data_IF_248460316440
#
_entry.id   IF_248460316440
#
_cell.length_a   1.000
_cell.length_b   1.000
_cell.length_c   1.000
_cell.angle_alpha   90.00
_cell.angle_beta   90.00
_cell.angle_gamma   90.00
#
_symmetry.space_group_name_H-M   'P 1'
#
loop_
_entity.id
_entity.type
_entity.pdbx_description
1 polymer ?
#
# COMPACT_ATOMS: atom_id res chain seq x y z
N UNK A 1 17.97 -24.99 12.70
CA UNK A 1 18.74 -24.45 13.99
C UNK A 1 18.32 -24.86 15.39
N UNK A 2 19.34 -25.16 16.06
CA UNK A 2 19.05 -26.12 17.34
C UNK A 2 19.06 -24.63 18.38
N UNK A 3 18.32 -24.56 19.25
CA UNK A 3 18.08 -23.47 20.32
C UNK A 3 18.76 -23.58 21.53
N UNK A 4 19.33 -23.15 22.21
CA UNK A 4 19.85 -23.34 23.46
C UNK A 4 18.79 -22.90 24.81
N UNK A 5 18.67 -24.11 25.14
CA UNK A 5 17.80 -23.97 26.18
C UNK A 5 18.72 -23.32 27.44
N UNK A 6 18.20 -22.53 28.11
CA UNK A 6 18.98 -21.73 29.36
C UNK A 6 18.05 -22.30 30.52
N UNK A 7 18.59 -23.35 31.68
CA UNK A 7 17.35 -23.33 32.52
C UNK A 7 17.72 -22.38 33.70
N UNK A 8 16.58 -21.24 34.02
CA UNK A 8 17.01 -20.33 35.37
C UNK A 8 16.17 -21.00 36.68
N UNK A 9 17.61 -21.44 37.46
CA UNK A 9 16.54 -21.47 38.94
C UNK A 9 16.71 -20.49 39.08
N UNK A 10 15.44 -20.42 40.52
CA UNK A 10 15.76 -19.54 41.50
C UNK A 10 15.27 -19.86 42.72
N UNK A 11 15.25 -19.37 44.25
CA UNK A 11 14.50 -20.03 45.21
C UNK A 11 13.72 -18.82 45.91
N UNK A 12 12.56 -18.71 46.08
CA UNK A 12 11.72 -17.69 46.44
C UNK A 12 12.06 -17.56 47.86
N UNK A 13 11.32 -16.76 49.08
CA UNK A 13 11.44 -16.07 50.21
C UNK A 13 11.23 -17.25 51.40
N UNK A 14 11.16 -17.96 50.59
CA UNK A 14 10.39 -19.09 51.94
C UNK A 14 10.97 -20.69 51.57
N UNK A 15 12.47 -20.25 50.82
CA UNK A 15 13.29 -21.31 50.54
C UNK A 15 12.52 -22.78 49.72
N UNK A 16 11.85 -22.42 49.15
CA UNK A 16 11.23 -23.36 48.16
C UNK A 16 11.71 -23.34 46.95
N UNK A 17 12.26 -24.16 45.53
CA UNK A 17 12.57 -24.25 44.38
C UNK A 17 11.22 -24.21 43.83
N UNK A 18 11.44 -23.16 42.98
CA UNK A 18 10.11 -23.58 42.21
C UNK A 18 11.11 -23.50 40.95
N UNK A 19 10.16 -24.85 39.92
CA UNK A 19 10.43 -25.03 38.61
C UNK A 19 10.07 -23.96 37.99
N UNK A 20 9.81 -22.77 37.65
CA UNK A 20 9.37 -21.66 36.51
C UNK A 20 9.28 -23.01 35.20
N UNK A 21 8.54 -23.61 34.33
CA UNK A 21 8.35 -23.19 33.10
C UNK A 21 8.56 -22.72 32.41
N UNK A 22 9.52 -21.68 31.73
CA UNK A 22 9.41 -20.50 30.83
C UNK A 22 8.25 -20.80 29.72
N UNK A 23 7.04 -19.69 30.10
CA UNK A 23 6.20 -19.48 29.23
C UNK A 23 6.67 -19.43 27.82
N UNK A 24 7.02 -20.59 26.97
CA UNK A 24 6.97 -20.03 25.54
C UNK A 24 6.28 -19.12 25.35
N UNK A 25 6.56 -17.76 25.09
CA UNK A 25 6.08 -17.11 23.71
C UNK A 25 7.14 -16.72 22.76
N UNK A 26 8.26 -17.23 22.21
CA UNK A 26 8.86 -16.41 21.05
C UNK A 26 8.67 -15.17 20.29
N UNK A 27 9.42 -14.19 20.44
CA UNK A 27 9.44 -13.06 20.39
C UNK A 27 10.12 -13.62 18.67
N UNK A 28 9.44 -13.95 17.78
CA UNK A 28 9.25 -14.36 16.44
C UNK A 28 9.52 -12.84 15.72
N UNK A 29 10.47 -12.38 15.73
CA UNK A 29 10.58 -10.85 15.07
C UNK A 29 9.68 -10.99 13.69
N UNK A 30 8.80 -10.44 13.44
CA UNK A 30 7.64 -9.79 12.70
C UNK A 30 8.49 -9.93 11.34
N UNK A 31 7.97 -10.86 10.47
CA UNK A 31 8.69 -11.08 8.75
C UNK A 31 8.22 -9.53 8.66
N UNK A 32 9.29 -8.55 7.56
CA UNK A 32 8.94 -7.72 7.48
C UNK A 32 8.73 -7.38 6.21
N UNK A 33 7.98 -6.19 5.64
CA UNK A 33 8.05 -5.89 4.23
C UNK A 33 6.96 -6.98 3.54
N UNK A 34 6.63 -6.39 2.43
CA UNK A 34 6.09 -7.74 1.48
C UNK A 34 5.77 -9.23 1.80
N UNK A 35 4.76 -9.36 1.99
CA UNK A 35 4.15 -11.26 2.18
C UNK A 35 3.14 -11.57 1.43
N UNK A 36 3.29 -13.22 1.64
CA UNK A 36 2.63 -13.81 0.92
C UNK A 36 1.10 -13.94 1.86
N UNK A 37 0.26 -14.66 1.44
CA UNK A 37 -0.99 -15.14 2.07
C UNK A 37 -0.56 -15.88 3.37
N UNK A 38 0.64 -16.91 3.19
CA UNK A 38 0.92 -17.41 4.25
C UNK A 38 2.14 -16.83 5.54
N UNK A 39 2.16 -14.84 5.20
CA UNK A 39 2.81 -14.16 5.90
C UNK A 39 4.49 -14.63 5.35
N UNK A 40 4.76 -15.17 4.17
CA UNK A 40 6.80 -15.71 4.10
C UNK A 40 7.20 -14.50 3.41
N UNK A 41 7.88 -13.61 3.69
CA UNK A 41 8.41 -12.50 2.97
C UNK A 41 8.60 -12.88 1.84
N UNK A 42 8.25 -12.11 0.53
CA UNK A 42 8.18 -12.06 -0.86
C UNK A 42 9.87 -10.86 -1.34
N UNK A 43 10.33 -11.71 -2.23
CA UNK A 43 11.51 -10.22 -2.64
C UNK A 43 11.01 -10.30 -4.41
N UNK A 44 11.39 -9.16 -4.79
CA UNK A 44 11.68 -8.76 -6.05
C UNK A 44 13.55 -7.63 -6.06
N UNK A 45 13.40 -8.21 -7.35
CA UNK A 45 14.94 -7.38 -7.66
C UNK A 45 14.61 -6.97 -9.33
N UNK A 46 14.64 -5.76 -9.46
CA UNK A 46 15.24 -5.00 -10.53
C UNK A 46 15.70 -5.17 -11.58
N UNK A 47 15.35 -5.71 -13.02
CA UNK A 47 16.45 -6.16 -14.15
C UNK A 47 17.21 -4.81 -14.31
N UNK A 48 17.86 -5.45 -15.34
CA UNK A 48 18.68 -4.32 -16.11
C UNK A 48 18.05 -3.48 -17.42
N UNK A 49 16.81 -3.97 -17.78
CA UNK A 49 15.74 -3.67 -18.62
C UNK A 49 14.45 -2.73 -17.66
N UNK A 50 14.50 -2.42 -16.30
CA UNK A 50 13.79 -1.84 -15.47
C UNK A 50 12.72 -2.94 -15.26
N UNK A 51 12.38 -3.74 -15.64
CA UNK A 51 11.35 -4.77 -15.27
C UNK A 51 11.21 -5.02 -13.52
N UNK A 52 10.97 -5.61 -13.22
CA UNK A 52 11.10 -6.49 -11.68
C UNK A 52 10.72 -7.96 -12.48
N UNK A 53 11.35 -8.67 -11.18
CA UNK A 53 11.99 -10.34 -11.31
C UNK A 53 11.11 -10.27 -9.79
N UNK A 54 10.01 -11.34 -9.52
CA UNK A 54 9.92 -11.58 -8.09
C UNK A 54 9.66 -12.67 -8.06
N UNK A 55 9.98 -13.22 -6.85
CA UNK A 55 10.33 -14.66 -6.59
C UNK A 55 9.31 -15.44 -6.28
N UNK A 56 9.33 -16.88 -6.43
CA UNK A 56 8.19 -17.98 -6.38
C UNK A 56 7.27 -17.72 -5.33
N UNK A 57 7.19 -16.84 -4.47
CA UNK A 57 6.19 -16.43 -3.19
C UNK A 57 5.58 -15.37 -3.53
N UNK A 58 5.88 -14.57 -4.71
CA UNK A 58 4.30 -13.97 -4.90
C UNK A 58 3.64 -14.21 -5.75
N UNK A 59 2.15 -13.53 -5.13
CA UNK A 59 0.77 -14.09 -5.29
C UNK A 59 0.56 -13.46 -6.85
N UNK A 60 -0.55 -13.67 -7.69
CA UNK A 60 -0.60 -12.44 -9.19
C UNK A 60 -0.95 -11.02 -8.71
N UNK A 61 -1.85 -11.14 -7.53
CA UNK A 61 -2.02 -9.70 -6.97
C UNK A 61 -0.54 -8.75 -6.46
N UNK A 62 0.31 -9.32 -5.73
CA UNK A 62 1.76 -8.78 -5.54
C UNK A 62 2.58 -8.02 -6.84
N UNK A 63 2.21 -9.25 -7.71
CA UNK A 63 3.22 -8.85 -8.94
C UNK A 63 2.20 -8.06 -9.59
N UNK A 64 0.81 -7.96 -9.96
CA UNK A 64 0.12 -6.90 -10.66
C UNK A 64 0.26 -5.41 -9.88
N UNK A 65 -0.06 -5.57 -8.61
CA UNK A 65 -0.01 -4.21 -7.81
C UNK A 65 1.91 -3.41 -7.93
N UNK A 66 2.15 -4.26 -7.63
CA UNK A 66 4.06 -3.98 -7.44
C UNK A 66 4.75 -3.52 -9.32
N UNK A 67 4.47 -4.31 -10.21
CA UNK A 67 4.35 -4.00 -11.55
C UNK A 67 4.11 -2.69 -11.81
N UNK A 68 2.61 -2.34 -11.49
CA UNK A 68 1.92 -1.07 -11.95
C UNK A 68 2.95 -0.04 -11.41
N UNK A 69 3.06 0.21 -9.45
CA UNK A 69 3.87 0.85 -9.44
C UNK A 69 5.10 0.87 -9.58
N UNK A 70 6.13 0.16 -9.57
CA UNK A 70 7.71 0.30 -10.54
C UNK A 70 7.34 0.62 -12.43
N UNK A 71 6.32 0.73 -12.80
CA UNK A 71 6.57 1.86 -14.33
C UNK A 71 7.19 2.83 -14.01
N UNK A 72 7.37 3.78 -12.87
CA UNK A 72 7.61 5.20 -12.01
C UNK A 72 8.65 5.10 -11.21
N UNK A 73 9.72 5.78 -11.63
CA UNK A 73 10.99 5.74 -10.20
C UNK A 73 9.91 6.10 -8.82
N UNK A 74 8.95 7.05 -8.63
CA UNK A 74 8.44 7.35 -7.80
C UNK A 74 7.69 6.22 -7.15
N UNK A 75 7.17 5.79 -8.30
CA UNK A 75 6.71 4.52 -7.50
C UNK A 75 6.69 2.94 -7.04
N UNK A 76 8.24 3.23 -7.71
CA UNK A 76 9.50 2.24 -7.58
C UNK A 76 9.82 2.45 -5.74
N UNK A 77 10.04 3.58 -5.59
CA UNK A 77 10.84 4.10 -4.49
C UNK A 77 9.78 3.66 -3.42
N UNK A 78 8.20 4.18 -4.20
CA UNK A 78 6.85 3.63 -3.02
C UNK A 78 6.78 2.08 -2.70
N UNK A 79 7.30 1.20 -3.78
CA UNK A 79 7.31 -0.06 -3.47
C UNK A 79 8.52 -0.64 -2.82
N UNK A 80 9.55 -0.05 -2.93
CA UNK A 80 10.59 -0.44 -2.08
C UNK A 80 10.39 0.57 -0.42
N UNK A 81 9.74 1.57 -0.49
CA UNK A 81 8.68 1.56 1.20
C UNK A 81 7.88 0.23 1.75
N UNK A 82 7.27 0.12 1.21
CA UNK A 82 6.70 -1.56 1.18
C UNK A 82 7.48 -2.31 1.81
N UNK A 83 8.58 -3.14 1.05
CA UNK A 83 9.27 -3.34 1.35
C UNK A 83 10.01 -3.91 2.51
N UNK A 84 10.42 -2.21 2.73
CA UNK A 84 11.39 -2.22 4.01
C UNK A 84 10.40 -1.69 4.99
N UNK A 85 9.22 -1.74 5.14
CA UNK A 85 8.05 -1.73 5.91
C UNK A 85 8.18 -2.58 7.47
N UNK A 86 8.02 -2.17 8.35
CA UNK A 86 8.31 -2.19 9.63
C UNK A 86 7.53 -3.68 9.82
N UNK A 87 6.02 -4.01 9.78
CA UNK A 87 5.18 -4.39 9.55
C UNK A 87 5.21 -5.66 8.06
N UNK A 88 4.79 -6.97 8.45
CA UNK A 88 4.33 -7.76 6.73
C UNK A 88 3.17 -7.09 6.60
N UNK A 89 3.48 -7.21 5.02
CA UNK A 89 2.22 -6.58 4.26
C UNK A 89 1.52 -7.26 3.26
N UNK A 90 0.59 -7.54 3.48
CA UNK A 90 -0.29 -8.49 2.05
C UNK A 90 -0.62 -7.11 1.13
N UNK A 91 -0.32 -7.79 0.24
CA UNK A 91 -1.11 -6.90 -1.32
C UNK A 91 -2.25 -7.57 -1.64
N UNK A 92 -3.48 -7.16 -2.01
CA UNK A 92 -4.32 -7.62 -2.38
C UNK A 92 -5.18 -6.76 -3.61
N UNK A 93 -5.71 -7.37 -4.42
CA UNK A 93 -6.68 -6.59 -5.59
C UNK A 93 -8.11 -7.48 -4.70
N UNK A 94 -8.96 -6.40 -4.31
CA UNK A 94 -9.81 -6.73 -3.87
C UNK A 94 -11.44 -6.53 -5.10
N UNK A 95 -12.09 -7.46 -5.15
CA UNK A 95 -13.25 -7.11 -5.79
C UNK A 95 -14.58 -6.31 -5.03
N UNK A 96 -14.44 -5.87 -3.71
CA UNK A 96 -15.30 -6.02 -2.95
C UNK A 96 -15.67 -4.22 -3.66
N UNK A 97 -17.06 -3.62 -3.43
CA UNK A 97 -17.36 -1.98 -3.87
C UNK A 97 -17.31 -1.38 -2.52
N UNK A 98 -16.74 -0.15 -2.89
CA UNK A 98 -16.28 0.47 -1.52
C UNK A 98 -16.52 1.91 -1.86
N UNK A 99 -16.43 2.82 -1.42
CA UNK A 99 -16.21 4.65 -2.05
C UNK A 99 -14.56 4.93 -1.93
N UNK A 100 -13.63 4.18 -2.23
CA UNK A 100 -12.07 4.03 -2.03
C UNK A 100 -11.85 3.20 -3.63
N UNK A 101 -10.64 3.86 -3.78
CA UNK A 101 -9.43 3.43 -4.75
C UNK A 101 -8.74 1.99 -4.49
N UNK A 102 -8.24 2.49 -3.17
CA UNK A 102 -7.32 1.81 -2.37
C UNK A 102 -7.80 1.72 -0.48
N UNK A 103 -7.02 1.34 0.14
CA UNK A 103 -6.96 1.47 1.02
C UNK A 103 -6.08 0.55 1.79
N UNK A 104 -4.80 1.30 3.01
CA UNK A 104 -4.43 0.40 3.82
C UNK A 104 -4.91 0.05 5.53
N UNK A 105 -5.10 -1.72 5.66
CA UNK A 105 -6.20 -2.31 6.40
C UNK A 105 -5.29 -2.86 7.69
N UNK A 106 -5.47 -2.21 8.51
CA UNK A 106 -3.93 -2.64 10.02
C UNK A 106 -4.78 -3.74 10.92
N UNK A 107 -4.65 -4.86 10.49
CA UNK A 107 -4.63 -6.39 11.06
C UNK A 107 -4.30 -6.10 12.48
N UNK A 108 -5.34 -6.09 13.54
CA UNK A 108 -5.18 -5.70 14.78
C UNK A 108 -4.41 -7.32 15.62
N UNK A 109 -4.11 -7.23 16.31
CA UNK A 109 -3.70 -7.97 17.62
C UNK A 109 -3.94 -7.71 18.86
N UNK A 110 -4.90 -7.64 20.13
CA UNK A 110 -4.88 -7.64 21.18
C UNK A 110 -4.36 -8.25 22.31
N UNK A 111 -3.49 -7.70 23.60
CA UNK A 111 -3.17 -9.00 24.63
C UNK A 111 -4.32 -8.05 25.82
N UNK A 112 -4.34 -8.30 27.09
CA UNK A 112 -5.46 -8.34 27.92
C UNK A 112 -4.86 -6.54 28.54
N UNK A 113 -3.46 -5.86 27.96
CA UNK A 113 -3.46 -4.15 27.96
C UNK A 113 -3.15 -3.84 27.07
N UNK A 114 -2.50 -4.64 25.70
CA UNK A 114 -2.00 -3.69 24.78
C UNK A 114 -2.93 -4.09 23.78
N UNK A 115 -2.87 -3.55 22.48
CA UNK A 115 -3.24 -3.66 20.83
C UNK A 115 -2.38 -2.89 20.24
N UNK A 116 -1.70 -4.14 19.52
CA UNK A 116 -0.69 -3.79 18.45
C UNK A 116 -1.15 -3.86 16.94
N UNK A 117 -0.29 -3.52 16.31
CA UNK A 117 -0.25 -3.82 14.47
C UNK A 117 0.38 -5.56 14.62
N UNK A 118 -0.44 -6.22 14.03
CA UNK A 118 0.39 -7.18 13.88
C UNK A 118 0.72 -8.03 12.61
N UNK A 119 -0.19 -7.07 11.36
CA UNK A 119 0.25 -7.21 9.93
C UNK A 119 -0.32 -6.10 9.40
N UNK A 120 -0.34 -5.58 7.90
CA UNK A 120 -1.45 -4.86 8.02
C UNK A 120 -1.56 -5.49 6.25
N UNK A 121 -2.62 -5.00 5.47
CA UNK A 121 -2.96 -5.10 4.13
C UNK A 121 -3.43 -3.97 3.19
N UNK A 122 -2.90 -3.55 1.91
CA UNK A 122 -2.90 -2.81 1.54
C UNK A 122 -3.95 -3.18 0.06
N UNK A 123 -4.87 -3.25 0.33
CA UNK A 123 -6.12 -3.08 -0.40
C UNK A 123 -5.99 -2.21 -1.64
N UNK A 124 -6.21 -3.02 -2.88
CA UNK A 124 -6.90 -1.91 -3.96
C UNK A 124 -7.65 -2.49 -5.01
N UNK A 125 -8.66 -1.57 -4.46
CA UNK A 125 -10.05 -2.01 -4.87
C UNK A 125 -10.72 -1.99 -6.30
N UNK A 126 -10.48 -2.78 -7.25
CA UNK A 126 -10.40 -3.00 -8.71
C UNK A 126 -11.88 -2.27 -9.20
N UNK A 127 -12.68 -2.92 -8.32
CA UNK A 127 -14.07 -2.55 -9.20
C UNK A 127 -14.60 -1.09 -8.99
N UNK A 128 -13.97 -0.27 -7.78
CA UNK A 128 -13.77 1.10 -7.94
C UNK A 128 -13.47 2.06 -9.20
N UNK A 129 -12.17 1.51 -9.31
CA UNK A 129 -11.01 1.87 -10.48
C UNK A 129 -11.86 1.84 -11.73
N UNK A 130 -12.40 0.37 -11.97
CA UNK A 130 -13.19 -0.11 -13.49
C UNK A 130 -14.29 0.89 -13.41
N UNK A 131 -15.16 0.92 -12.23
CA UNK A 131 -16.20 2.11 -12.02
C UNK A 131 -16.36 3.31 -12.83
N UNK A 132 -15.01 4.06 -11.76
CA UNK A 132 -14.53 5.34 -12.42
C UNK A 132 -14.09 5.41 -13.91
N UNK A 133 -13.27 4.42 -14.40
CA UNK A 133 -13.43 4.61 -16.34
C UNK A 133 -14.70 4.23 -16.50
N UNK A 134 -15.29 3.83 -16.13
CA UNK A 134 -16.52 3.83 -16.78
C UNK A 134 -17.32 5.16 -16.74
N UNK A 135 -17.11 5.12 -15.49
CA UNK A 135 -17.84 6.77 -15.69
C UNK A 135 -17.30 7.96 -16.33
N UNK A 136 -16.06 7.77 -16.27
CA UNK A 136 -15.25 9.01 -17.47
C UNK A 136 -15.53 8.78 -18.61
N UNK A 137 -15.79 7.65 -19.29
CA UNK A 137 -15.73 6.77 -20.67
C UNK A 137 -17.87 7.16 -21.00
N UNK A 138 -18.06 7.13 -20.10
CA UNK A 138 -19.79 7.36 -19.81
C UNK A 138 -20.30 8.97 -20.31
N UNK A 139 -19.15 9.77 -20.20
CA UNK A 139 -19.55 11.46 -19.94
C UNK A 139 -19.84 11.87 -19.33
N UNK A 140 -19.51 11.25 -17.82
CA UNK A 140 -19.51 11.65 -16.51
C UNK A 140 -18.45 12.16 -15.88
N UNK A 141 -18.32 13.69 -16.61
CA UNK A 141 -16.88 14.67 -15.61
C UNK A 141 -17.57 15.42 -15.56
N UNK A 142 -17.01 15.58 -13.50
CA UNK A 142 -17.69 16.37 -12.83
C UNK A 142 -16.23 17.33 -12.55
N UNK A 143 -16.06 18.50 -13.16
CA UNK A 143 -14.92 19.33 -13.32
C UNK A 143 -14.72 20.10 -11.55
N UNK A 144 -13.38 19.09 -11.18
CA UNK A 144 -13.16 19.66 -9.97
C UNK A 144 -11.02 19.68 -10.93
N UNK A 145 -10.94 21.11 -10.59
CA UNK A 145 -9.68 21.71 -11.38
C UNK A 145 -8.25 21.50 -10.36
N UNK A 146 -7.74 20.02 -10.36
CA UNK A 146 -6.19 20.17 -10.38
C UNK A 146 -5.38 19.11 -11.68
N UNK A 147 -4.54 19.67 -11.48
CA UNK A 147 -3.62 18.66 -12.71
C UNK A 147 -3.84 16.99 -12.40
N UNK A 148 -3.50 16.54 -11.03
CA UNK A 148 -3.87 15.07 -10.67
C UNK A 148 -5.13 14.75 -11.28
N UNK A 149 -6.44 15.17 -10.58
CA UNK A 149 -7.48 14.68 -11.43
C UNK A 149 -7.65 14.98 -12.84
N UNK A 150 -7.21 15.75 -13.48
CA UNK A 150 -6.79 16.35 -15.08
C UNK A 150 -6.31 14.87 -15.85
N UNK A 151 -5.13 14.49 -15.60
CA UNK A 151 -4.50 13.06 -15.53
C UNK A 151 -5.29 11.40 -15.46
N UNK A 152 -5.87 11.65 -14.18
CA UNK A 152 -6.72 10.56 -13.71
C UNK A 152 -7.86 9.86 -15.08
N UNK A 153 -8.54 11.72 -14.78
CA UNK A 153 -9.54 11.31 -15.70
C UNK A 153 -8.81 11.11 -17.59
N UNK A 154 -8.10 11.57 -17.94
CA UNK A 154 -7.60 11.14 -18.85
C UNK A 154 -6.89 9.72 -19.05
N UNK A 155 -6.06 9.46 -18.38
CA UNK A 155 -5.89 7.61 -18.20
C UNK A 155 -7.06 6.92 -17.72
N UNK A 156 -8.45 7.27 -17.02
CA UNK A 156 -9.28 6.76 -17.22
C UNK A 156 -10.53 6.51 -18.30
N UNK A 157 -10.51 7.60 -19.16
CA UNK A 157 -10.93 7.75 -20.57
C UNK A 157 -10.41 6.79 -21.73
N UNK A 158 -9.22 7.01 -21.69
CA UNK A 158 -8.06 6.05 -22.16
C UNK A 158 -8.08 4.59 -21.57
N UNK A 159 -9.04 4.40 -20.55
CA UNK A 159 -8.71 2.87 -20.20
C UNK A 159 -7.40 2.55 -19.70
N UNK A 160 -6.33 3.55 -19.78
CA UNK A 160 -4.81 2.84 -18.73
C UNK A 160 -5.03 2.11 -17.21
N UNK A 161 -6.22 1.08 -17.04
CA UNK A 161 -6.53 0.52 -15.65
C UNK A 161 -4.74 0.55 -15.25
N UNK A 162 -3.72 0.05 -15.34
CA UNK A 162 -2.53 -0.38 -15.01
C UNK A 162 -1.87 0.99 -14.16
N UNK A 163 -1.81 1.98 -15.04
CA UNK A 163 -1.62 3.19 -14.36
C UNK A 163 -1.88 3.62 -13.38
N UNK A 164 -3.62 3.97 -13.71
CA UNK A 164 -4.68 4.14 -12.37
C UNK A 164 -4.36 3.15 -11.23
N UNK A 165 -4.00 1.85 -11.26
CA UNK A 165 -3.03 1.01 -10.53
C UNK A 165 -2.14 1.57 -9.57
N UNK A 166 -1.34 1.62 -10.60
CA UNK A 166 0.34 2.10 -9.70
C UNK A 166 0.00 3.38 -8.82
N UNK A 167 -0.52 4.32 -9.74
CA UNK A 167 -1.05 5.67 -8.57
C UNK A 167 -1.70 5.45 -7.60
N UNK A 168 -2.85 4.43 -7.33
CA UNK A 168 -3.53 3.83 -6.08
C UNK A 168 -2.60 3.30 -5.28
N UNK A 169 -1.77 2.47 -5.69
CA UNK A 169 -0.88 1.58 -4.65
C UNK A 169 0.33 2.13 -4.29
N UNK A 170 1.09 3.70 -4.72
CA UNK A 170 1.76 4.80 -4.43
C UNK A 170 1.37 5.29 -3.85
N UNK A 171 0.14 5.50 -3.77
CA UNK A 171 -0.57 6.50 -2.83
C UNK A 171 -0.54 6.01 -1.44
N UNK A 172 -1.22 4.31 -1.55
CA UNK A 172 -1.45 3.94 -0.42
C UNK A 172 -0.22 3.63 0.66
N UNK A 173 0.96 2.95 -0.15
CA UNK A 173 2.43 2.79 0.35
C UNK A 173 2.88 3.74 1.45
N UNK A 174 2.46 5.31 0.94
CA UNK A 174 2.59 6.40 2.09
C UNK A 174 2.13 6.13 3.66
N UNK A 175 0.88 5.76 3.07
CA UNK A 175 0.22 5.46 4.71
C UNK A 175 0.83 4.30 5.34
N UNK A 176 1.99 3.53 4.69
CA UNK A 176 2.65 1.90 5.66
C UNK A 176 3.08 2.19 6.42
N UNK A 177 4.00 3.73 7.15
CA UNK A 177 4.81 3.82 7.74
C UNK A 177 3.34 3.79 9.31
N UNK A 178 4.77 3.18 10.88
CA UNK A 178 3.92 3.57 11.92
C UNK A 178 3.34 4.31 12.45
N UNK A 179 3.71 5.73 12.16
CA UNK A 179 3.05 6.53 12.38
C UNK A 179 1.20 7.00 11.79
N UNK A 180 1.34 6.53 10.53
CA UNK A 180 0.05 6.39 9.45
C UNK A 180 -0.92 5.76 10.29
N UNK A 181 -0.07 4.69 10.42
CA UNK A 181 -0.89 3.06 10.69
C UNK A 181 -1.46 3.37 12.22
N UNK A 182 -0.64 3.56 13.53
CA UNK A 182 -1.03 3.99 14.42
C UNK A 182 -1.96 5.11 14.55
N UNK A 183 -1.90 6.09 13.99
CA UNK A 183 -2.79 7.41 14.23
C UNK A 183 -3.90 6.37 13.37
N UNK A 184 -4.30 6.09 12.78
CA UNK A 184 -5.21 5.17 11.74
C UNK A 184 -6.05 4.13 12.87
N UNK A 185 -5.41 4.10 14.01
CA UNK A 185 -5.54 3.31 14.72
C UNK A 185 -6.13 3.73 16.35
N UNK A 186 -5.64 5.09 16.53
CA UNK A 186 -6.19 5.70 17.18
C UNK A 186 -7.70 6.73 17.25
N UNK A 187 -7.37 6.82 16.21
CA UNK A 187 -8.35 7.88 15.22
C UNK A 187 -9.50 8.26 14.44
N UNK A 188 -10.15 6.73 14.54
CA UNK A 188 -10.72 5.58 13.74
C UNK A 188 -12.54 6.51 13.44
N UNK A 189 -12.41 7.44 13.91
CA UNK A 189 -14.04 8.39 13.39
C UNK A 189 -13.55 9.96 13.39
N UNK A 190 -12.24 9.82 13.30
CA UNK A 190 -12.30 11.77 13.51
C UNK A 190 -12.02 11.92 11.94
N UNK A 191 -13.32 12.77 11.78
CA UNK A 191 -14.00 13.35 10.27
C UNK A 191 -13.11 15.03 10.41
N UNK A 192 -11.81 14.93 10.34
CA UNK A 192 -10.94 16.26 10.65
C UNK A 192 -12.00 17.05 9.32
N UNK A 193 -12.21 18.56 10.04
CA UNK A 193 -13.57 19.48 9.16
C UNK A 193 -12.69 19.68 7.99
N UNK A 194 -13.55 20.03 6.83
CA UNK A 194 -12.89 20.54 5.50
C UNK A 194 -12.51 21.92 5.84
N UNK A 195 -11.29 21.99 4.93
CA UNK A 195 -10.66 23.23 4.57
C UNK A 195 -9.25 22.66 3.79
N UNK A 196 -8.67 21.74 4.52
CA UNK A 196 -7.48 21.50 4.49
C UNK A 196 -7.33 20.32 4.35
N UNK A 197 -6.80 19.15 3.06
CA UNK A 197 -6.41 17.72 3.54
C UNK A 197 -5.56 17.90 4.41
N UNK A 198 -5.73 16.70 5.36
CA UNK A 198 -4.66 17.29 6.65
C UNK A 198 -3.55 16.73 6.18
N UNK A 199 -2.49 17.42 6.32
CA UNK A 199 -0.53 17.13 5.95
C UNK A 199 -0.25 15.77 5.87
N UNK A 200 -0.32 14.51 6.24
CA UNK A 200 -0.51 13.17 6.22
C UNK A 200 -1.56 12.87 4.88
N UNK A 201 -2.21 13.59 4.95
CA UNK A 201 -3.13 12.87 3.24
C UNK A 201 -2.58 13.95 2.06
N UNK A 202 -2.38 15.13 2.05
CA UNK A 202 -1.30 15.80 1.15
C UNK A 202 -0.17 14.99 0.51
N UNK A 203 0.41 14.83 1.51
CA UNK A 203 1.65 14.00 0.54
C UNK A 203 1.21 12.79 0.01
N UNK A 204 0.30 11.81 0.28
CA UNK A 204 0.05 10.69 -0.40
C UNK A 204 -0.80 11.23 -2.20
N UNK A 205 -1.19 12.48 -1.89
CA UNK A 205 -1.87 13.05 -3.54
C UNK A 205 -0.69 13.71 -3.96
N UNK A 206 0.79 14.39 -3.21
CA UNK A 206 1.42 14.66 -4.09
C UNK A 206 2.02 13.68 -4.39
N UNK A 207 2.79 12.67 -4.10
CA UNK A 207 2.98 11.26 -4.75
C UNK A 207 2.16 10.66 -5.68
N UNK A 208 0.78 10.72 -5.89
CA UNK A 208 -0.26 10.39 -6.81
C UNK A 208 -0.06 11.47 -8.26
N UNK A 209 0.52 12.65 -8.04
CA UNK A 209 0.46 13.41 -9.09
C UNK A 209 1.70 13.22 -9.71
N UNK A 210 2.99 13.26 -8.89
CA UNK A 210 4.84 12.38 -8.99
C UNK A 210 4.29 10.90 -10.18
N UNK A 211 3.54 10.70 -9.73
CA UNK A 211 3.58 9.58 -10.57
C UNK A 211 2.48 9.28 -11.94
N UNK A 212 1.66 10.53 -12.06
CA UNK A 212 1.06 10.34 -13.11
C UNK A 212 1.40 11.22 -13.96
N UNK A 213 2.31 12.18 -13.64
CA UNK A 213 3.43 13.05 -14.53
C UNK A 213 4.64 12.32 -15.05
N UNK A 214 5.11 11.46 -14.39
CA UNK A 214 5.96 10.23 -14.64
C UNK A 214 5.74 9.71 -15.69
N UNK A 215 4.22 9.01 -15.57
CA UNK A 215 3.74 8.32 -16.66
C UNK A 215 3.58 9.07 -18.41
N UNK A 216 2.65 10.42 -17.72
CA UNK A 216 2.33 11.20 -18.95
C UNK A 216 4.01 11.36 -19.81
N UNK A 217 4.84 11.59 -19.15
CA UNK A 217 6.31 11.74 -19.51
C UNK A 217 6.81 10.57 -20.27
N UNK A 218 6.70 9.15 -19.57
CA UNK A 218 6.52 8.13 -20.15
C UNK A 218 5.81 7.32 -21.80
N UNK A 219 4.61 8.09 -21.82
CA UNK A 219 3.98 7.88 -23.17
C UNK A 219 4.62 7.92 -23.88
N UNK A 220 3.87 7.49 -25.60
CA UNK A 220 4.62 7.93 -26.88
C UNK A 220 3.88 9.06 -27.19
N UNK A 221 4.87 9.98 -27.83
CA UNK A 221 4.23 11.24 -28.41
C UNK A 221 2.49 11.32 -29.10
N UNK A 222 2.04 10.19 -29.57
CA UNK A 222 0.82 10.10 -30.08
C UNK A 222 -0.41 9.89 -28.79
N UNK A 223 0.03 9.22 -28.01
CA UNK A 223 -0.48 9.08 -26.51
C UNK A 223 -0.42 10.32 -25.96
N UNK A 224 0.28 11.18 -25.53
CA UNK A 224 0.33 12.66 -25.39
C UNK A 224 0.07 13.23 -25.97
N UNK A 225 -0.51 13.23 -26.79
CA UNK A 225 -1.35 13.82 -28.08
C UNK A 225 -2.69 13.81 -27.76
N UNK A 226 -2.97 12.76 -26.97
CA UNK A 226 -4.12 12.25 -27.23
C UNK A 226 -4.91 13.05 -25.51
N UNK A 227 -3.77 12.56 -24.71
CA UNK A 227 -4.00 13.25 -22.98
C UNK A 227 -4.40 14.73 -23.19
N UNK A 228 -3.31 15.70 -23.91
CA UNK A 228 -3.48 16.90 -23.93
C UNK A 228 -4.63 17.38 -24.76
N UNK A 229 -5.02 16.90 -26.04
CA UNK A 229 -6.23 17.29 -26.66
C UNK A 229 -7.33 16.70 -25.98
N UNK A 230 -7.74 15.31 -24.83
CA UNK A 230 -9.12 15.55 -23.68
C UNK A 230 -8.17 16.37 -22.73
N UNK A 231 -7.75 16.71 -21.99
CA UNK A 231 -7.48 17.61 -21.11
C UNK A 231 -7.90 18.78 -21.73
N UNK A 232 -7.61 19.41 -22.67
CA UNK A 232 -7.68 20.50 -23.40
C UNK A 232 -9.57 20.39 -23.53
N UNK A 233 -10.27 19.45 -24.08
CA UNK A 233 -11.89 19.12 -24.46
C UNK A 233 -12.39 19.43 -23.39
N UNK A 234 -12.09 19.41 -22.02
CA UNK A 234 -12.64 19.54 -20.47
C UNK A 234 -12.23 20.71 -19.93
N UNK A 235 -11.90 21.59 -20.22
CA UNK A 235 -11.23 22.97 -19.54
C UNK A 235 -11.71 23.81 -20.54
#
# INVERSE_FOLDING_TARGET
MRIAEIEIRYTDGNGQRQQRRPRLQLREMPVRGIVNDRIQKVRFQVKSNGTLEWDSRATPDIITIGNAMARTPTGLVQLRKLDEAKYPIKMKISPAMTSKYGYFEPERASTRNESFVRMATLYIYENEIRKYILGVQGGGVSITRNRLIDLEDAYAYFGWYEILLGMTGSHEAEHSDIGNIQLSIDTPNQRYPTKFDPPWEQVPYDISLKVAEEEYNNLSSDDREKVDNFIQSIN
#
